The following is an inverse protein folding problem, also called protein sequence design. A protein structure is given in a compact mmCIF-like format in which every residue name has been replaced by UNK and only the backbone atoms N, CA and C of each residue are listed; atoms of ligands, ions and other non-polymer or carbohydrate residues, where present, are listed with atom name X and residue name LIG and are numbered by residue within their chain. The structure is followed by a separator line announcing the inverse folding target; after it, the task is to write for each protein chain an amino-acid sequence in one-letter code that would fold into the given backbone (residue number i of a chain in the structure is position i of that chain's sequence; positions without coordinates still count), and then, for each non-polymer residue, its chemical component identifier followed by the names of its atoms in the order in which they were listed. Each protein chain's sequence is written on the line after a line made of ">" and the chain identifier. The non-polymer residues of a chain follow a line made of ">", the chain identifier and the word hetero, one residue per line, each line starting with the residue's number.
data_IF_004970405722
#
_entry.id   IF_004970405722
#
_cell.length_a   1.000
_cell.length_b   1.000
_cell.length_c   1.000
_cell.angle_alpha   90.00
_cell.angle_beta   90.00
_cell.angle_gamma   90.00
#
_symmetry.space_group_name_H-M   'P 1'
#
loop_
_entity.id
_entity.type
_entity.pdbx_description
1 polymer ?
#
# COMPACT_ATOMS: atom_id res chain seq x y z
N UNK A 1 -13.25 -7.41 -16.17
CA UNK A 1 -12.96 -6.22 -15.10
C UNK A 1 -12.94 -6.75 -13.75
N UNK A 2 -11.84 -6.46 -13.05
CA UNK A 2 -11.41 -6.78 -11.78
C UNK A 2 -12.46 -6.16 -10.91
N UNK A 3 -13.54 -7.14 -10.13
CA UNK A 3 -14.31 -6.43 -8.77
C UNK A 3 -13.94 -5.67 -8.19
N UNK A 4 -14.38 -4.67 -7.92
CA UNK A 4 -13.87 -3.61 -6.56
C UNK A 4 -13.92 -4.19 -5.52
N UNK A 5 -12.43 -4.67 -5.23
CA UNK A 5 -11.92 -5.16 -3.94
C UNK A 5 -12.29 -4.20 -2.92
N UNK A 6 -13.00 -4.67 -1.81
CA UNK A 6 -13.66 -3.87 -0.87
C UNK A 6 -12.64 -3.23 -0.24
N UNK A 7 -11.74 -2.10 -0.75
CA UNK A 7 -11.52 -1.31 0.36
C UNK A 7 -12.40 -0.76 1.48
N UNK A 8 -11.96 -1.13 2.36
CA UNK A 8 -12.80 -0.40 3.69
C UNK A 8 -12.07 0.99 4.19
N UNK A 9 -13.20 2.03 4.17
CA UNK A 9 -12.94 3.45 4.55
C UNK A 9 -13.27 3.54 5.66
N UNK A 10 -12.50 4.03 6.64
CA UNK A 10 -12.93 4.83 7.74
C UNK A 10 -12.33 6.09 8.05
N UNK A 11 -12.92 6.81 8.65
CA UNK A 11 -12.94 8.50 9.31
C UNK A 11 -12.63 8.39 10.72
N UNK A 12 -11.99 9.14 10.87
CA UNK A 12 -11.49 9.00 12.40
C UNK A 12 -11.41 10.33 12.90
N UNK A 13 -11.24 10.68 14.24
CA UNK A 13 -10.91 12.28 14.18
C UNK A 13 -10.10 12.08 15.83
N UNK A 14 -8.85 11.83 15.53
CA UNK A 14 -7.40 11.71 16.38
C UNK A 14 -6.48 12.43 16.32
N UNK A 15 -6.20 13.03 17.60
CA UNK A 15 -4.91 13.94 17.40
C UNK A 15 -3.45 12.96 17.70
N UNK A 16 -3.60 11.86 17.61
CA UNK A 16 -2.41 11.17 17.77
C UNK A 16 -2.23 10.40 16.77
N UNK A 17 -2.99 10.09 15.87
CA UNK A 17 -2.89 9.31 14.48
C UNK A 17 -2.68 10.54 13.08
N UNK A 18 -1.60 10.00 12.24
CA UNK A 18 -1.81 11.15 11.36
C UNK A 18 -3.05 11.26 10.13
N UNK A 19 -3.35 11.89 8.89
CA UNK A 19 -4.02 12.50 8.08
C UNK A 19 -4.54 11.71 7.64
N UNK A 20 -3.69 10.70 7.08
CA UNK A 20 -4.04 9.40 6.08
C UNK A 20 -3.21 8.32 6.56
N UNK A 21 -3.86 6.77 6.71
CA UNK A 21 -3.20 5.62 6.63
C UNK A 21 -3.77 4.71 5.67
N UNK A 22 -3.11 4.30 5.30
CA UNK A 22 -3.01 2.95 4.02
C UNK A 22 -2.48 1.64 4.80
N UNK A 23 -3.36 0.78 5.42
CA UNK A 23 -2.90 -0.58 6.46
C UNK A 23 -3.26 -1.83 6.01
N UNK A 24 -3.84 -2.57 6.85
CA UNK A 24 -4.20 -4.29 6.55
C UNK A 24 -5.53 -4.01 7.45
N UNK A 25 -6.48 -4.54 7.22
CA UNK A 25 -7.49 -4.74 8.71
C UNK A 25 -7.06 -5.30 9.33
N UNK A 26 -7.80 -6.31 9.91
CA UNK A 26 -8.36 -7.81 10.64
C UNK A 26 -8.29 -9.32 9.71
N UNK A 27 -8.50 -9.02 8.72
CA UNK A 27 -9.36 -9.83 7.63
C UNK A 27 -8.17 -10.45 6.32
N UNK A 28 -7.18 -9.47 6.94
CA UNK A 28 -5.82 -9.08 5.66
C UNK A 28 -6.11 -8.32 4.12
N UNK A 29 -7.58 -7.25 4.60
CA UNK A 29 -7.85 -6.61 3.53
C UNK A 29 -7.64 -5.21 3.38
N UNK A 30 -6.92 -4.24 2.52
CA UNK A 30 -6.81 -2.98 2.51
C UNK A 30 -7.94 -2.01 3.11
N UNK A 31 -7.20 -1.49 3.89
CA UNK A 31 -8.16 0.02 4.93
C UNK A 31 -7.66 1.24 4.49
N UNK A 32 -8.52 1.70 4.71
CA UNK A 32 -7.68 3.61 4.50
C UNK A 32 -8.11 4.17 5.52
N UNK A 33 -7.64 4.92 6.10
CA UNK A 33 -7.92 5.64 7.26
C UNK A 33 -8.00 6.94 6.96
N UNK A 34 -9.03 8.07 7.29
CA UNK A 34 -9.23 9.56 6.93
C UNK A 34 -9.13 10.03 8.61
N UNK A 35 -8.51 11.09 8.70
CA UNK A 35 -8.15 11.78 10.20
C UNK A 35 -8.73 13.10 9.89
N UNK A 36 -9.72 13.03 10.22
CA UNK A 36 -10.63 14.17 10.46
C UNK A 36 -10.10 15.79 11.16
N UNK A 37 -9.35 15.32 12.32
CA UNK A 37 -8.45 16.43 13.31
C UNK A 37 -7.51 17.33 12.42
N UNK A 38 -7.18 16.48 11.44
CA UNK A 38 -5.96 17.94 10.20
C UNK A 38 -6.64 17.98 9.05
N UNK A 39 -8.09 18.43 8.93
CA UNK A 39 -9.03 19.06 7.91
C UNK A 39 -8.24 19.51 7.27
N UNK A 40 -7.35 20.54 7.95
CA UNK A 40 -7.04 21.91 7.15
C UNK A 40 -6.23 21.69 6.11
N UNK A 41 -4.82 20.52 7.09
CA UNK A 41 -4.03 19.98 6.10
C UNK A 41 -4.63 19.34 4.88
N UNK A 42 -5.44 18.60 4.89
CA UNK A 42 -5.94 17.76 4.34
C UNK A 42 -6.44 18.69 2.65
N UNK A 43 -7.09 19.59 3.31
CA UNK A 43 -7.95 20.96 2.53
C UNK A 43 -6.75 21.32 1.48
N UNK A 44 -5.69 21.51 2.38
CA UNK A 44 -4.93 23.04 1.47
C UNK A 44 -3.89 21.75 0.54
N UNK A 45 -4.15 20.37 1.10
CA UNK A 45 -2.76 19.08 -0.16
C UNK A 45 -3.95 18.00 -1.02
N UNK A 46 -5.08 17.92 -0.69
CA UNK A 46 -5.94 17.12 -1.64
C UNK A 46 -5.39 16.92 -2.77
N UNK A 47 -5.20 17.34 -3.88
CA UNK A 47 -4.84 17.52 -5.05
C UNK A 47 -3.03 17.05 -4.81
N UNK A 48 -2.10 17.36 -3.95
CA UNK A 48 -1.17 16.64 -4.00
C UNK A 48 -1.02 15.16 -3.69
N UNK A 49 -1.98 14.98 -2.83
CA UNK A 49 -2.28 13.85 -2.15
C UNK A 49 -2.64 12.82 -3.08
N UNK A 50 -3.58 13.18 -4.16
CA UNK A 50 -3.88 12.28 -5.08
C UNK A 50 -2.62 12.33 -5.80
N UNK A 51 -1.51 12.80 -6.22
CA UNK A 51 -0.74 12.71 -7.28
C UNK A 51 0.75 11.83 -6.82
N UNK A 52 0.43 11.67 -4.96
CA UNK A 52 1.28 11.21 -4.49
C UNK A 52 0.61 9.54 -4.64
N UNK A 53 -0.14 9.24 -4.73
CA UNK A 53 -1.21 7.89 -4.64
C UNK A 53 -0.59 7.31 -6.01
N UNK A 54 -0.67 7.93 -7.30
CA UNK A 54 -0.38 7.82 -8.77
C UNK A 54 1.16 7.34 -8.24
N UNK A 55 2.12 8.02 -8.01
CA UNK A 55 3.46 7.75 -7.76
C UNK A 55 3.42 6.24 -7.04
N UNK A 56 3.14 6.36 -5.69
CA UNK A 56 3.06 5.22 -5.02
C UNK A 56 3.22 4.22 -5.86
N UNK A 57 1.93 4.16 -6.35
CA UNK A 57 1.61 2.61 -7.26
C UNK A 57 3.21 2.35 -8.33
N UNK A 58 3.40 3.56 -8.71
CA UNK A 58 4.94 2.70 -9.37
C UNK A 58 6.26 2.44 -8.76
N UNK A 59 6.73 3.15 -7.56
CA UNK A 59 7.05 2.65 -6.40
C UNK A 59 6.78 1.48 -6.13
N UNK A 60 5.91 1.14 -5.70
CA UNK A 60 5.08 -0.46 -4.73
C UNK A 60 5.76 -1.35 -6.30
N UNK A 61 5.08 -1.32 -7.37
CA UNK A 61 5.69 -2.05 -8.86
C UNK A 61 7.54 -2.48 -8.47
N UNK A 62 7.70 -1.38 -8.34
CA UNK A 62 9.62 -1.50 -8.61
C UNK A 62 9.82 -2.33 -7.63
N UNK A 63 10.04 -1.91 -5.89
CA UNK A 63 10.18 -2.72 -4.85
C UNK A 63 9.21 -4.08 -4.96
N UNK A 64 8.30 -4.63 -5.18
CA UNK A 64 7.92 -5.54 -5.15
C UNK A 64 7.83 -6.89 -6.04
N UNK A 65 8.43 -5.96 -7.50
CA UNK A 65 8.69 -6.74 -8.68
C UNK A 65 10.50 -7.18 -8.53
N UNK A 66 11.11 -6.55 -8.02
CA UNK A 66 12.68 -6.19 -7.40
C UNK A 66 12.62 -7.92 -6.69
N UNK A 67 11.85 -7.62 -5.31
CA UNK A 67 11.82 -8.72 -4.16
C UNK A 67 11.38 -10.51 -4.98
N UNK A 68 10.36 -10.06 -5.71
CA UNK A 68 10.12 -11.17 -6.69
C UNK A 68 10.69 -12.10 -7.76
N UNK A 69 11.84 -11.12 -8.17
CA UNK A 69 13.22 -11.70 -8.91
C UNK A 69 13.98 -11.93 -7.85
N UNK A 70 14.44 -11.62 -6.99
CA UNK A 70 15.36 -12.19 -6.03
C UNK A 70 14.79 -13.75 -5.36
N UNK A 71 13.40 -13.49 -5.27
CA UNK A 71 12.74 -15.06 -4.62
C UNK A 71 13.01 -15.76 -5.82
N UNK A 72 12.77 -15.99 -7.39
CA UNK A 72 12.74 -16.83 -8.21
C UNK A 72 13.81 -17.01 -8.50
N UNK A 73 14.90 -16.26 -8.28
CA UNK A 73 16.29 -16.68 -8.48
C UNK A 73 16.94 -17.70 -7.27
N UNK A 74 16.42 -17.27 -5.94
CA UNK A 74 17.02 -18.38 -5.04
C UNK A 74 15.81 -19.44 -5.14
N UNK A 75 14.80 -19.71 -5.79
CA UNK A 75 14.16 -21.37 -6.10
C UNK A 75 14.64 -21.83 -7.24
N UNK A 76 15.62 -21.15 -7.81
CA UNK A 76 16.38 -21.40 -9.23
C UNK A 76 17.73 -21.99 -8.49
N UNK A 77 18.46 -21.74 -8.22
CA UNK A 77 19.48 -21.99 -7.41
C UNK A 77 19.67 -23.27 -6.29
N UNK A 78 18.20 -23.01 -5.18
CA UNK A 78 17.71 -24.24 -4.74
C UNK A 78 17.37 -25.45 -6.11
N UNK A 79 16.81 -25.47 -6.95
CA UNK A 79 16.78 -26.56 -7.92
C UNK A 79 17.60 -27.30 -8.20
N UNK A 80 18.50 -26.42 -8.71
CA UNK A 80 20.06 -26.55 -9.46
C UNK A 80 21.15 -27.94 -8.71
N UNK A 81 20.75 -27.13 -7.35
CA UNK A 81 21.61 -27.72 -6.33
C UNK A 81 21.45 -29.52 -5.66
N UNK A 82 20.15 -29.38 -5.97
CA UNK A 82 18.53 -30.46 -5.60
C UNK A 82 18.81 -31.59 -6.78
N UNK A 83 19.21 -31.02 -8.02
CA UNK A 83 19.08 -32.01 -9.34
C UNK A 83 20.61 -32.31 -9.63
N UNK A 84 21.72 -32.67 -8.02
CA UNK A 84 23.24 -33.45 -8.62
C UNK A 84 22.81 -34.55 -7.44
#
# INVERSE_FOLDING_TARGET
>A
MRENNNVEFRIINDSGMPPLVIAQNENDEPKVVLNTYHRIWISLNRRLIAGIIENLQEKMDTILTSYLMEQRQFEKEDLDDNGE
#
